data_IF_177668831921
#
_entry.id   IF_177668831921
#
_cell.length_a   1.000
_cell.length_b   1.000
_cell.length_c   1.000
_cell.angle_alpha   90.00
_cell.angle_beta   90.00
_cell.angle_gamma   90.00
#
_symmetry.space_group_name_H-M   'P 1'
#
loop_
_entity.id
_entity.type
_entity.pdbx_description
1 polymer ?
#
# COMPACT_ATOMS: atom_id res chain seq x y z
N UNK A 1 -7.99 3.99 -9.08
CA UNK A 1 -7.46 3.35 -8.19
C UNK A 1 -6.15 3.90 -7.83
N UNK A 2 -5.65 4.27 -6.80
CA UNK A 2 -4.14 5.20 -6.62
C UNK A 2 -2.97 3.92 -6.75
N UNK A 3 -1.95 4.85 -7.58
CA UNK A 3 -0.44 3.77 -7.46
C UNK A 3 0.27 4.21 -7.25
N UNK A 4 1.59 3.52 -6.42
CA UNK A 4 3.01 4.07 -6.58
C UNK A 4 4.35 3.60 -7.50
N UNK A 5 4.41 4.52 -8.36
CA UNK A 5 5.18 3.76 -9.36
C UNK A 5 6.71 4.73 -9.38
N UNK A 6 6.26 6.11 -8.66
CA UNK A 6 7.66 6.44 -8.30
C UNK A 6 8.37 6.92 -6.89
N UNK A 7 9.10 7.31 -6.04
CA UNK A 7 9.09 7.87 -5.16
C UNK A 7 8.18 8.86 -5.05
N UNK A 8 8.07 9.84 -6.01
CA UNK A 8 7.06 11.16 -5.79
C UNK A 8 6.08 10.71 -5.66
N UNK A 9 5.29 10.01 -6.23
CA UNK A 9 4.11 9.37 -6.26
C UNK A 9 3.44 8.66 -4.86
N UNK A 10 4.53 7.80 -4.07
CA UNK A 10 4.69 7.58 -2.85
C UNK A 10 4.41 8.23 -1.64
N UNK A 11 5.35 9.69 -1.63
CA UNK A 11 5.25 10.76 -1.06
C UNK A 11 4.21 11.64 -0.96
N UNK A 12 3.15 12.18 -2.29
CA UNK A 12 2.09 12.23 -2.45
C UNK A 12 1.30 11.82 -2.16
N UNK A 13 1.09 10.40 -1.98
CA UNK A 13 -0.45 9.71 -1.79
C UNK A 13 0.01 9.75 0.40
N UNK A 14 1.49 10.20 0.60
CA UNK A 14 1.37 9.73 2.30
C UNK A 14 1.27 11.30 2.76
N UNK A 15 1.25 12.61 1.63
CA UNK A 15 0.81 13.73 1.97
C UNK A 15 -0.48 13.57 2.30
N UNK A 16 -1.22 13.48 1.09
CA UNK A 16 -2.76 13.09 1.27
C UNK A 16 -3.40 12.09 2.30
N UNK A 17 -3.14 11.34 2.77
CA UNK A 17 -3.34 10.43 3.44
C UNK A 17 -2.94 10.91 5.09
N UNK A 18 -2.12 11.16 5.07
CA UNK A 18 -2.12 12.49 6.62
C UNK A 18 -2.64 13.96 6.56
N UNK A 19 -2.67 14.20 5.59
CA UNK A 19 -3.82 15.47 6.14
C UNK A 19 -5.06 15.42 5.84
N UNK A 20 -5.68 14.27 5.51
CA UNK A 20 -7.25 13.92 5.35
C UNK A 20 -7.62 13.25 6.52
N UNK A 21 -7.00 14.33 8.42
CA UNK A 21 -7.81 12.94 9.23
C UNK A 21 -8.41 14.06 9.81
N UNK A 22 -9.66 13.74 9.66
CA UNK A 22 -11.35 13.82 10.15
C UNK A 22 -11.08 13.00 11.24
N UNK A 23 -10.61 12.87 12.62
CA UNK A 23 -10.49 11.48 13.26
C UNK A 23 -11.70 11.54 14.08
N UNK A 24 -13.05 10.93 13.90
CA UNK A 24 -13.57 10.38 15.23
C UNK A 24 -12.54 9.26 15.65
N UNK A 25 -12.25 9.88 16.99
CA UNK A 25 -11.10 9.10 17.92
C UNK A 25 -11.80 8.18 18.22
N UNK A 26 -12.79 7.36 18.09
CA UNK A 26 -13.11 5.74 18.46
C UNK A 26 -13.06 4.87 17.15
N UNK A 27 -13.30 5.43 16.02
CA UNK A 27 -12.76 4.14 14.92
C UNK A 27 -11.75 3.68 14.56
N UNK A 28 -10.82 2.67 15.30
CA UNK A 28 -9.42 2.11 15.05
C UNK A 28 -9.30 1.20 13.99
N UNK A 29 -10.71 1.19 13.14
CA UNK A 29 -10.59 -0.07 12.81
C UNK A 29 -9.95 0.07 11.16
N UNK A 30 -9.56 0.77 10.31
CA UNK A 30 -8.94 0.41 8.80
C UNK A 30 -8.00 1.69 9.08
N UNK A 31 -6.90 1.50 9.16
CA UNK A 31 -5.64 2.91 9.54
C UNK A 31 -4.51 2.21 7.83
N UNK A 32 -5.57 2.05 6.90
CA UNK A 32 -5.09 1.04 5.44
C UNK A 32 -6.05 2.15 4.30
N UNK A 33 -5.26 2.52 3.33
CA UNK A 33 -5.66 2.82 2.28
C UNK A 33 -5.24 1.72 1.06
N UNK A 34 -6.19 1.26 0.79
CA UNK A 34 -6.08 -0.07 -0.89
C UNK A 34 -5.57 0.74 -1.89
N UNK A 35 -4.30 0.19 -2.59
CA UNK A 35 -3.66 0.86 -3.65
C UNK A 35 -4.11 -0.13 -5.15
N UNK A 36 -3.56 0.42 -6.31
CA UNK A 36 -4.20 0.02 -7.16
C UNK A 36 -2.80 -0.65 -7.59
N UNK A 37 -2.66 -2.14 -6.85
CA UNK A 37 -1.58 -3.21 -6.92
C UNK A 37 -1.93 -4.42 -6.23
N UNK A 38 -1.56 -5.30 -6.71
CA UNK A 38 -2.15 -6.87 -6.63
C UNK A 38 -0.63 -7.42 -5.93
N UNK A 39 -1.19 -8.95 -5.75
CA UNK A 39 -0.03 -10.25 -5.77
C UNK A 39 -0.27 -11.05 -7.35
N UNK A 40 1.13 -11.11 -8.32
CA UNK A 40 1.13 -11.74 -9.21
C UNK A 40 1.33 -13.48 -8.41
N UNK A 41 0.12 -14.22 -8.87
CA UNK A 41 0.44 -15.86 -7.97
C UNK A 41 1.01 -16.50 -8.82
N UNK A 42 2.29 -16.42 -9.71
CA UNK A 42 3.52 -16.42 -10.00
C UNK A 42 4.33 -16.98 -9.91
N UNK A 43 4.85 -15.52 -9.26
CA UNK A 43 6.25 -15.31 -8.48
C UNK A 43 6.27 -14.47 -7.40
N UNK A 44 5.05 -14.24 -6.61
CA UNK A 44 4.89 -13.46 -5.52
C UNK A 44 4.70 -12.19 -5.71
N UNK A 45 4.90 -11.18 -6.54
CA UNK A 45 5.59 -10.08 -6.86
C UNK A 45 3.94 -8.76 -7.11
N UNK A 46 4.30 -7.83 -6.21
CA UNK A 46 3.07 -6.57 -6.43
C UNK A 46 3.03 -5.96 -8.00
N UNK A 47 2.05 -6.35 -8.99
CA UNK A 47 1.97 -5.55 -10.00
C UNK A 47 0.92 -4.64 -9.73
N UNK A 48 1.46 -3.19 -9.93
CA UNK A 48 -0.04 -1.53 -10.40
C UNK A 48 -0.61 -2.40 -11.49
N UNK A 49 -2.10 -2.01 -11.68
CA UNK A 49 -3.18 -1.48 -12.27
C UNK A 49 -2.63 -1.09 -13.53
N UNK A 50 -1.49 -0.61 -13.64
CA UNK A 50 -1.02 -0.55 -15.18
C UNK A 50 -0.09 -1.16 -15.71
N UNK A 51 0.48 -2.57 -15.09
CA UNK A 51 0.96 -3.26 -15.52
C UNK A 51 2.52 -3.19 -15.17
N UNK A 52 2.74 -2.55 -13.91
CA UNK A 52 4.36 -2.16 -13.48
C UNK A 52 4.36 -2.76 -12.18
N UNK A 53 5.70 -3.43 -12.48
CA UNK A 53 6.24 -3.99 -10.87
C UNK A 53 6.47 -2.56 -10.49
N UNK A 54 5.69 -3.09 -8.84
CA UNK A 54 5.75 -2.08 -7.64
C UNK A 54 7.82 -2.38 -7.03
N UNK A 55 8.47 -2.92 -7.38
CA UNK A 55 9.85 -3.11 -6.86
C UNK A 55 9.93 -1.80 -7.91
N UNK A 56 10.02 -1.42 -9.05
CA UNK A 56 10.57 -0.40 -9.85
C UNK A 56 9.88 0.81 -9.45
N UNK A 57 9.14 1.14 -8.90
CA UNK A 57 8.70 2.46 -8.10
C UNK A 57 9.50 3.04 -7.70
N UNK A 58 10.74 1.86 -6.94
CA UNK A 58 11.62 2.58 -5.86
C UNK A 58 11.34 2.71 -4.35
N UNK A 59 10.08 2.38 -4.35
CA UNK A 59 9.11 2.51 -2.81
C UNK A 59 9.04 1.11 -2.31
N UNK A 60 9.78 0.77 -1.25
CA UNK A 60 9.64 -0.51 -0.08
C UNK A 60 9.32 -0.12 1.09
N UNK A 61 8.49 0.57 1.57
CA UNK A 61 8.53 1.13 3.10
C UNK A 61 7.30 -0.29 3.72
N UNK A 62 7.81 -1.41 3.72
CA UNK A 62 6.96 -2.29 4.19
C UNK A 62 7.02 -2.01 5.98
N UNK A 63 5.71 -2.36 6.56
CA UNK A 63 5.29 -3.10 7.60
C UNK A 63 6.23 -4.01 8.11
N UNK A 64 6.56 -4.00 9.68
CA UNK A 64 7.42 -4.92 10.43
C UNK A 64 6.85 -6.49 10.28
N UNK A 65 7.22 -7.44 9.35
CA UNK A 65 6.46 -8.80 8.99
C UNK A 65 6.07 -8.67 7.87
N UNK A 66 5.83 -7.68 7.19
CA UNK A 66 4.87 -7.80 5.41
C UNK A 66 6.09 -7.66 3.86
N UNK A 67 5.89 -8.54 3.40
CA UNK A 67 4.28 -8.73 3.43
C UNK A 67 4.12 -10.16 3.63
N UNK A 68 3.07 -10.78 3.86
CA UNK A 68 3.13 -12.32 4.62
C UNK A 68 1.63 -12.84 4.60
N UNK A 69 1.08 -12.30 3.70
CA UNK A 69 -0.35 -12.87 3.25
C UNK A 69 -1.01 -13.98 4.20
N UNK A 70 -1.34 -12.68 5.52
CA UNK A 70 -1.77 -13.36 6.59
C UNK A 70 -3.18 -13.93 6.46
N UNK A 71 -3.34 -15.12 6.73
CA UNK A 71 -4.55 -16.58 6.58
C UNK A 71 -5.32 -16.46 4.87
N UNK A 72 -3.88 -16.28 4.00
CA UNK A 72 -3.78 -16.25 2.49
C UNK A 72 -4.85 -15.33 1.74
N UNK A 73 -5.35 -14.50 2.41
CA UNK A 73 -6.40 -13.23 1.87
C UNK A 73 -6.04 -11.97 1.67
N UNK A 74 -4.74 -11.67 1.40
CA UNK A 74 -3.90 -10.13 1.49
C UNK A 74 -3.54 -10.15 -0.13
N UNK A 75 -4.44 -10.52 -1.33
CA UNK A 75 -3.77 -10.43 -2.44
C UNK A 75 -3.62 -8.99 -3.22
N UNK A 76 -4.02 -7.42 -2.36
CA UNK A 76 -4.33 -6.53 -2.98
C UNK A 76 -3.34 -5.62 -1.80
N UNK A 77 -2.69 -4.65 -2.77
CA UNK A 77 -1.41 -4.29 -1.63
C UNK A 77 -2.44 -2.74 -0.94
N UNK A 78 -1.95 -2.56 0.28
CA UNK A 78 -2.32 -1.53 1.49
C UNK A 78 -1.60 -0.36 2.03
N UNK A 79 -1.65 0.34 2.52
CA UNK A 79 -0.72 1.46 2.68
C UNK A 79 -1.59 1.75 4.12
N UNK A 80 -0.99 1.71 4.67
CA UNK A 80 -0.90 2.41 6.21
C UNK A 80 -1.07 3.73 6.81
N UNK A 81 -1.76 4.53 7.47
CA UNK A 81 -1.51 6.25 8.02
C UNK A 81 0.11 6.52 8.05
N UNK A 82 1.31 5.51 8.64
CA UNK A 82 2.41 5.62 8.81
C UNK A 82 3.19 5.87 7.53
N UNK A 83 2.28 5.32 6.54
CA UNK A 83 3.37 5.14 5.23
C UNK A 83 4.06 3.57 5.01
N UNK A 84 3.95 2.92 5.95
CA UNK A 84 4.12 1.28 5.78
C UNK A 84 2.92 0.63 4.70
N UNK A 85 3.68 -0.41 3.83
CA UNK A 85 2.55 -1.49 3.17
C UNK A 85 2.39 -2.57 3.83
N UNK A 86 0.96 -2.97 3.62
CA UNK A 86 0.74 -4.06 4.03
C UNK A 86 0.39 -4.92 2.54
#
# INVERSE_FOLDING_TARGET
LATINSKEEAMCLLELFAVNLDIHHNDISNDYGLLGAHVMKTDGQFITVKGEPLKESGYSNWAKGEPNNFSGDEDCLSLRRNGQLN
#
